data_IF_476508224446
#
_entry.id   IF_476508224446
#
_cell.length_a   1.000
_cell.length_b   1.000
_cell.length_c   1.000
_cell.angle_alpha   90.00
_cell.angle_beta   90.00
_cell.angle_gamma   90.00
#
_symmetry.space_group_name_H-M   'P 1'
#
loop_
_entity.id
_entity.type
_entity.pdbx_description
1 polymer ?
#
# COMPACT_ATOMS: atom_id res chain seq x y z
N UNK A 1 -11.89 -11.84 7.65
CA UNK A 1 -10.40 -12.76 7.39
C UNK A 1 -9.27 -11.48 7.12
N UNK A 2 -8.87 -11.30 7.84
CA UNK A 2 -7.69 -10.31 7.03
C UNK A 2 -6.92 -11.13 6.11
N UNK A 3 -6.84 -10.02 4.98
CA UNK A 3 -5.92 -10.12 3.55
C UNK A 3 -4.28 -10.00 4.48
N UNK A 4 -3.44 -10.83 4.16
CA UNK A 4 -1.91 -10.70 4.61
C UNK A 4 -0.85 -10.80 3.20
N UNK A 5 -0.19 -9.89 2.51
CA UNK A 5 1.08 -10.31 1.51
C UNK A 5 1.87 -9.79 2.04
N UNK A 6 3.04 -10.23 1.68
CA UNK A 6 4.06 -9.67 1.61
C UNK A 6 4.66 -9.17 0.10
N UNK A 7 5.71 -7.94 0.42
CA UNK A 7 5.75 -7.49 -1.14
C UNK A 7 7.76 -6.84 -0.79
N UNK A 8 8.33 -6.80 -1.57
CA UNK A 8 9.89 -6.47 -1.73
C UNK A 8 9.65 -4.84 -1.99
N UNK A 9 10.41 -4.51 -0.92
CA UNK A 9 10.03 -2.53 -0.56
C UNK A 9 10.93 -2.30 -2.15
N UNK A 10 10.57 -1.82 -2.69
CA UNK A 10 10.91 -1.11 -3.96
C UNK A 10 11.61 0.24 -4.29
N UNK A 11 12.01 0.45 -5.11
CA UNK A 11 12.33 1.75 -5.23
C UNK A 11 12.22 2.76 -6.86
N UNK A 12 12.00 3.83 -6.50
CA UNK A 12 11.57 4.57 -7.35
C UNK A 12 12.32 6.00 -7.94
N UNK A 13 13.30 5.91 -8.52
CA UNK A 13 14.01 7.37 -8.54
C UNK A 13 15.41 7.76 -7.74
N UNK A 14 15.66 6.90 -6.45
CA UNK A 14 16.22 6.60 -5.44
C UNK A 14 15.79 6.75 -4.43
N UNK A 15 14.30 6.91 -4.25
CA UNK A 15 13.51 6.86 -3.14
C UNK A 15 12.49 5.50 -2.76
N UNK A 16 12.59 4.96 -1.77
CA UNK A 16 11.95 4.01 -1.02
C UNK A 16 10.23 4.35 -1.86
N UNK A 17 9.85 2.75 -2.28
CA UNK A 17 8.54 2.71 -3.19
C UNK A 17 7.76 1.53 -2.39
N UNK A 18 6.80 1.81 -1.80
CA UNK A 18 5.36 0.70 -1.71
C UNK A 18 4.47 0.55 -3.23
N UNK A 19 4.60 -0.55 -3.08
CA UNK A 19 3.75 -0.88 -4.59
C UNK A 19 3.11 -2.14 -4.10
N UNK A 20 1.80 -1.93 -3.68
CA UNK A 20 0.53 -2.83 -3.65
C UNK A 20 -0.16 -2.75 -5.03
N UNK A 21 -0.29 -3.95 -5.85
CA UNK A 21 -1.27 -4.01 -7.11
C UNK A 21 -1.90 -5.51 -6.61
N UNK A 22 -3.11 -5.81 -7.24
CA UNK A 22 -3.52 -7.11 -7.50
C UNK A 22 -5.35 -7.17 -7.30
N UNK A 23 -5.62 -8.46 -7.30
CA UNK A 23 -7.17 -8.07 -6.77
C UNK A 23 -7.47 -8.54 -5.35
N UNK A 24 -6.28 -8.57 -4.57
CA UNK A 24 -6.67 -8.91 -3.33
C UNK A 24 -6.85 -7.36 -2.30
N UNK A 25 -6.37 -6.11 -3.38
CA UNK A 25 -7.07 -4.62 -2.80
C UNK A 25 -8.45 -4.71 -3.21
N UNK A 26 -8.71 -5.24 -4.38
CA UNK A 26 -10.41 -5.39 -4.60
C UNK A 26 -11.26 -5.78 -3.61
N UNK A 27 -10.72 -7.23 -3.14
CA UNK A 27 -11.62 -7.51 -2.42
C UNK A 27 -11.43 -7.09 -1.35
N UNK A 28 -10.75 -6.29 -1.04
CA UNK A 28 -10.57 -5.54 0.31
C UNK A 28 -11.16 -4.54 0.32
N UNK A 29 -11.87 -4.02 -0.60
CA UNK A 29 -13.25 -2.89 -1.06
C UNK A 29 -11.78 -1.74 -2.00
N UNK A 30 -10.88 -1.73 -1.66
CA UNK A 30 -10.01 -0.40 -2.14
C UNK A 30 -10.16 -0.43 -3.79
N UNK A 31 -11.46 -0.31 -4.23
CA UNK A 31 -11.49 -0.04 -5.55
C UNK A 31 -10.84 1.02 -6.44
N UNK A 32 -10.69 0.95 -7.56
CA UNK A 32 -10.25 2.21 -8.65
C UNK A 32 -10.91 3.71 -8.74
N UNK A 33 -10.12 4.17 -8.08
CA UNK A 33 -11.03 6.04 -7.85
C UNK A 33 -11.32 6.03 -6.58
N UNK A 34 -11.60 5.24 -5.86
CA UNK A 34 -11.56 5.72 -3.82
C UNK A 34 -10.21 6.36 -3.58
N UNK A 35 -10.59 6.78 -2.72
CA UNK A 35 -9.77 8.12 -1.55
C UNK A 35 -9.61 7.18 -0.23
N UNK A 36 -8.34 7.89 -0.24
CA UNK A 36 -7.72 6.99 0.88
C UNK A 36 -7.06 8.18 1.47
N UNK A 37 -6.26 8.59 3.09
CA UNK A 37 -5.32 8.90 3.59
C UNK A 37 -4.32 7.97 3.77
N UNK A 38 -3.30 8.49 4.29
CA UNK A 38 -1.77 7.60 4.47
C UNK A 38 -1.40 8.49 5.86
N UNK A 39 -1.40 7.17 7.07
CA UNK A 39 -0.85 7.98 8.32
C UNK A 39 0.62 7.34 8.59
N UNK A 40 1.22 8.28 9.46
CA UNK A 40 2.86 7.18 9.04
C UNK A 40 2.74 7.35 10.91
N UNK A 41 3.61 6.47 11.09
CA UNK A 41 3.82 6.27 12.46
C UNK A 41 5.77 5.77 12.21
N UNK A 42 6.16 5.24 13.36
CA UNK A 42 7.48 5.54 13.50
C UNK A 42 8.20 4.12 12.83
N UNK A 43 7.53 2.89 13.22
CA UNK A 43 7.44 1.63 12.63
C UNK A 43 6.49 1.16 11.71
N UNK A 44 5.56 1.98 11.44
CA UNK A 44 4.67 1.46 10.09
C UNK A 44 3.73 2.45 9.58
N UNK A 45 3.03 2.01 8.65
CA UNK A 45 2.24 3.07 7.88
C UNK A 45 0.80 2.70 7.75
N UNK A 46 -0.24 2.90 8.34
CA UNK A 46 -1.61 3.27 8.12
C UNK A 46 -2.44 3.07 6.58
N UNK A 47 -2.77 2.64 5.60
CA UNK A 47 -3.98 3.60 4.48
C UNK A 47 -4.80 3.40 5.11
N UNK A 48 -5.64 3.91 5.09
CA UNK A 48 -7.43 3.98 5.13
C UNK A 48 -8.10 4.56 4.60
N UNK A 49 -9.02 4.11 3.71
CA UNK A 49 -10.11 4.73 3.14
C UNK A 49 -10.94 5.47 3.58
N UNK A 50 -11.30 7.22 2.62
CA UNK A 50 -11.60 8.11 3.29
C UNK A 50 -12.46 8.91 2.25
N UNK A 51 -13.18 9.26 2.00
CA UNK A 51 -14.23 9.63 0.99
C UNK A 51 -13.73 11.19 0.50
N UNK A 52 -12.71 11.57 1.44
CA UNK A 52 -12.10 12.99 1.34
C UNK A 52 -10.85 13.03 0.89
N UNK A 53 -10.00 11.74 1.31
CA UNK A 53 -8.97 11.21 1.52
C UNK A 53 -8.01 12.24 0.07
N UNK A 54 -6.75 12.28 0.66
CA UNK A 54 -6.01 13.02 -0.06
C UNK A 54 -5.12 12.23 -1.71
N UNK A 55 -5.31 10.92 -1.53
CA UNK A 55 -4.85 10.28 -2.03
C UNK A 55 -5.98 9.41 -2.89
N UNK A 56 -5.89 8.53 -3.95
CA UNK A 56 -6.64 7.82 -4.70
C UNK A 56 -6.14 6.69 -5.31
N UNK A 57 -6.89 5.73 -5.29
CA UNK A 57 -6.67 4.50 -5.72
C UNK A 57 -6.70 4.29 -7.12
N UNK A 58 -5.35 3.84 -7.38
CA UNK A 58 -4.94 3.97 -8.98
C UNK A 58 -5.48 2.73 -9.64
N UNK A 59 -5.62 2.48 -11.33
CA UNK A 59 -6.10 1.40 -12.00
C UNK A 59 -4.71 0.80 -12.69
N UNK A 60 -4.60 -0.37 -13.04
CA UNK A 60 -4.32 -0.90 -14.36
C UNK A 60 -5.21 -1.83 -14.70
N UNK A 61 -5.08 -1.74 -16.29
CA UNK A 61 -6.00 -2.82 -17.23
C UNK A 61 -4.95 -3.25 -18.05
N UNK A 62 -5.00 -4.68 -17.72
CA UNK A 62 -3.98 -5.27 -18.93
C UNK A 62 -4.84 -6.50 -18.84
N UNK A 63 -4.97 -6.70 -20.32
CA UNK A 63 -5.52 -8.22 -21.13
C UNK A 63 -7.73 -8.36 -20.41
N UNK A 64 -7.61 -7.22 -20.30
CA UNK A 64 -9.37 -6.62 -20.08
C UNK A 64 -9.74 -6.76 -18.73
N UNK A 65 -8.30 -7.17 -18.04
CA UNK A 65 -8.85 -7.09 -16.83
C UNK A 65 -8.48 -5.80 -16.09
N UNK A 66 -9.19 -5.37 -14.84
CA UNK A 66 -8.76 -3.99 -14.25
C UNK A 66 -8.51 -4.29 -12.55
N UNK A 67 -7.18 -3.86 -12.08
CA UNK A 67 -6.73 -4.10 -11.16
C UNK A 67 -6.23 -2.56 -10.37
N UNK A 68 -6.37 -2.67 -9.30
CA UNK A 68 -6.47 -1.52 -8.27
C UNK A 68 -4.81 -1.22 -8.21
N UNK A 69 -4.24 -0.39 -7.93
CA UNK A 69 -2.94 0.26 -7.43
C UNK A 69 -3.09 0.74 -6.09
N UNK A 70 -2.19 0.74 -5.48
CA UNK A 70 -1.61 1.82 -4.71
C UNK A 70 -0.26 2.06 -4.84
N UNK A 71 0.44 3.06 -5.20
CA UNK A 71 1.66 3.65 -5.21
C UNK A 71 2.12 4.35 -4.30
N UNK A 72 2.81 4.26 -3.49
CA UNK A 72 3.49 4.96 -1.87
C UNK A 72 5.18 5.79 -2.40
N UNK A 73 5.07 6.76 -3.02
CA UNK A 73 6.77 7.06 -2.64
C UNK A 73 6.55 8.54 -1.82
N UNK A 74 7.16 8.49 -0.71
CA UNK A 74 7.74 9.36 0.12
C UNK A 74 8.79 9.71 1.11
N UNK A 75 9.34 10.63 1.44
CA UNK A 75 11.01 10.81 1.74
C UNK A 75 11.27 9.86 3.28
N UNK A 76 9.99 9.97 4.18
CA UNK A 76 9.72 9.21 5.36
C UNK A 76 9.76 7.57 5.26
N UNK A 77 9.57 7.26 4.17
CA UNK A 77 9.92 5.52 4.00
C UNK A 77 11.32 5.11 4.41
N UNK A 78 12.27 5.69 3.82
CA UNK A 78 13.72 5.32 3.81
C UNK A 78 13.92 5.32 5.24
N UNK A 79 13.26 6.50 6.44
CA UNK A 79 13.43 6.35 7.88
C UNK A 79 12.86 5.20 8.65
N UNK A 80 11.27 4.95 8.21
CA UNK A 80 10.28 4.01 8.77
C UNK A 80 10.86 2.56 8.73
N UNK A 81 11.66 2.67 7.28
CA UNK A 81 12.13 0.87 7.02
C UNK A 81 13.36 1.17 6.69
N UNK A 82 13.90 2.06 7.53
CA UNK A 82 15.85 1.41 7.01
C UNK A 82 16.28 0.28 7.68
N UNK A 83 16.99 -0.45 6.30
CA UNK A 83 17.18 -1.72 6.67
C UNK A 83 16.25 -2.64 5.86
N UNK A 84 15.17 -2.51 5.90
CA UNK A 84 13.90 -3.48 5.72
C UNK A 84 14.17 -3.58 4.34
N UNK A 85 13.81 -4.97 3.54
CA UNK A 85 13.60 -5.29 2.09
C UNK A 85 12.25 -5.56 1.82
N UNK A 86 11.85 -6.55 2.86
CA UNK A 86 10.15 -6.57 2.43
C UNK A 86 9.78 -6.10 3.78
N UNK A 87 8.56 -5.79 3.28
CA UNK A 87 7.00 -5.47 4.20
C UNK A 87 6.16 -6.57 3.80
N UNK A 88 4.93 -6.39 5.36
CA UNK A 88 4.15 -7.07 5.44
C UNK A 88 2.91 -6.09 4.96
N UNK A 89 1.84 -6.40 4.72
CA UNK A 89 0.23 -5.97 4.43
C UNK A 89 -0.35 -6.02 5.00
N UNK A 90 -1.51 -5.98 5.93
CA UNK A 90 -2.33 -6.79 6.40
C UNK A 90 -3.78 -6.11 5.97
N UNK A 91 -4.68 -6.62 5.14
CA UNK A 91 -5.74 -5.50 4.34
C UNK A 91 -6.91 -6.06 5.82
N UNK A 92 -7.91 -4.96 5.86
CA UNK A 92 -9.43 -5.92 6.85
C UNK A 92 -9.98 -4.59 6.78
N UNK A 93 -10.87 -4.94 6.45
CA UNK A 93 -12.49 -3.37 6.54
C UNK A 93 -11.90 -1.98 5.99
N UNK A 94 -10.88 -1.98 4.65
CA UNK A 94 -10.45 -0.84 3.95
C UNK A 94 -9.63 -0.33 5.28
N UNK A 95 -8.72 -1.00 5.74
CA UNK A 95 -7.96 -0.41 6.15
C UNK A 95 -6.23 -1.45 5.76
N UNK A 96 -5.02 -0.66 5.43
CA UNK A 96 -3.99 -1.46 5.25
C UNK A 96 -2.93 -0.88 6.47
N UNK A 97 -2.61 -1.87 7.42
CA UNK A 97 -1.15 -1.49 8.22
C UNK A 97 -0.42 -2.30 7.39
N UNK A 98 1.24 -1.84 6.87
CA UNK A 98 1.57 -1.81 6.77
C UNK A 98 3.28 -1.65 7.21
N UNK A 99 4.11 -2.64 7.62
CA UNK A 99 4.93 -3.17 8.77
C UNK A 99 6.40 -3.38 8.02
N UNK A 100 7.45 -3.97 8.73
CA UNK A 100 8.60 -4.56 8.31
C UNK A 100 8.20 -6.00 8.75
N UNK A 101 8.30 -7.07 7.73
CA UNK A 101 8.10 -8.21 8.18
C UNK A 101 9.12 -8.58 9.00
N UNK A 102 8.78 -9.43 9.72
CA UNK A 102 9.75 -10.38 10.98
C UNK A 102 9.85 -11.68 10.21
N UNK A 103 11.13 -12.14 10.17
CA UNK A 103 11.07 -13.53 10.09
C UNK A 103 11.20 -14.53 11.23
#
# INVERSE_FOLDING_TARGET
MATIIRTKLGYHRGNRRIWLEGTHLLNEGFLPGMRFDVEKHESYIVIQLNIDGKHKVSKRTRAGRTLSIIDLTFGELSVIFDGVQIIESIMDNGVITISAHQE
#
